data_IF_469858258139
#
_entry.id   IF_469858258139
#
_cell.length_a   1.000
_cell.length_b   1.000
_cell.length_c   1.000
_cell.angle_alpha   90.00
_cell.angle_beta   90.00
_cell.angle_gamma   90.00
#
_symmetry.space_group_name_H-M   'P 1'
#
loop_
_entity.id
_entity.type
_entity.pdbx_description
1 polymer ?
#
# COMPACT_ATOMS: atom_id res chain seq x y z
N UNK A 1 -17.56 15.76 -21.56
CA UNK A 1 -17.67 14.18 -22.16
C UNK A 1 -16.74 14.34 -23.80
N UNK A 2 -15.51 13.73 -23.81
CA UNK A 2 -14.66 13.41 -24.95
C UNK A 2 -13.21 14.03 -24.97
N UNK A 3 -12.76 13.77 -23.89
CA UNK A 3 -11.07 13.72 -23.59
C UNK A 3 -10.35 12.92 -24.01
N UNK A 4 -10.60 11.22 -23.99
CA UNK A 4 -10.29 10.48 -24.30
C UNK A 4 -10.11 10.15 -26.26
N UNK A 5 -10.88 10.99 -27.06
CA UNK A 5 -10.96 10.88 -27.94
C UNK A 5 -9.54 11.60 -28.62
N UNK A 6 -8.99 12.74 -28.30
CA UNK A 6 -7.87 13.41 -29.05
C UNK A 6 -6.96 12.87 -28.50
N UNK A 7 -6.76 12.27 -27.07
CA UNK A 7 -6.06 11.84 -26.67
C UNK A 7 -5.18 10.34 -27.92
N UNK A 8 -6.18 9.85 -28.46
CA UNK A 8 -6.03 8.43 -29.44
C UNK A 8 -5.76 8.99 -30.64
N UNK A 9 -5.83 10.06 -31.14
CA UNK A 9 -5.67 10.47 -32.52
C UNK A 9 -3.93 11.24 -32.38
N UNK A 10 -3.91 11.79 -30.98
CA UNK A 10 -2.24 12.42 -30.70
C UNK A 10 -1.08 11.34 -30.72
N UNK A 11 -1.80 9.92 -30.29
CA UNK A 11 -0.93 8.50 -30.37
C UNK A 11 -0.77 8.32 -31.63
N UNK A 12 -1.22 7.87 -32.74
CA UNK A 12 -1.13 7.84 -34.03
C UNK A 12 -0.14 8.23 -34.93
N UNK A 13 0.67 9.65 -34.61
CA UNK A 13 1.35 10.17 -35.35
C UNK A 13 2.81 10.01 -34.55
N UNK A 14 2.86 9.41 -33.42
CA UNK A 14 4.64 9.54 -32.77
C UNK A 14 4.94 7.78 -32.81
N UNK A 15 6.32 7.95 -33.15
CA UNK A 15 7.45 7.24 -34.33
C UNK A 15 7.36 6.17 -33.14
N UNK A 16 7.63 4.90 -33.91
CA UNK A 16 7.41 3.33 -32.95
C UNK A 16 8.73 3.37 -31.93
N UNK A 17 9.63 4.22 -31.70
CA UNK A 17 10.55 3.90 -31.19
C UNK A 17 10.38 4.80 -29.95
N UNK A 18 9.52 5.99 -29.91
CA UNK A 18 8.91 6.56 -28.81
C UNK A 18 7.94 5.83 -28.22
N UNK A 19 7.09 5.04 -28.98
CA UNK A 19 5.91 3.91 -28.06
C UNK A 19 6.71 2.89 -26.98
N UNK A 20 7.91 2.73 -27.72
CA UNK A 20 8.35 1.45 -26.76
C UNK A 20 8.92 1.93 -25.80
N UNK A 21 9.79 3.35 -25.99
CA UNK A 21 9.97 4.04 -24.55
C UNK A 21 9.02 4.67 -23.68
N UNK A 22 7.92 4.62 -24.14
CA UNK A 22 6.95 4.98 -23.14
C UNK A 22 6.32 3.61 -22.72
N UNK A 23 5.82 2.35 -23.60
CA UNK A 23 5.88 1.02 -22.63
C UNK A 23 6.95 0.43 -21.75
N UNK A 24 7.88 0.64 -22.10
CA UNK A 24 9.36 0.37 -21.16
C UNK A 24 9.13 1.05 -19.82
N UNK A 25 8.87 2.73 -19.90
CA UNK A 25 8.55 3.33 -18.87
C UNK A 25 7.43 2.88 -18.12
N UNK A 26 6.26 2.60 -18.44
CA UNK A 26 4.99 2.44 -17.79
C UNK A 26 5.36 0.69 -16.84
N UNK A 27 6.06 -0.33 -17.83
CA UNK A 27 6.52 -1.54 -17.23
C UNK A 27 7.27 -1.21 -15.74
N UNK A 28 8.15 -0.46 -15.66
CA UNK A 28 8.85 -0.19 -14.89
C UNK A 28 8.45 0.45 -13.92
N UNK A 29 7.55 1.45 -13.79
CA UNK A 29 6.40 1.80 -12.83
C UNK A 29 5.81 1.10 -12.18
N UNK A 30 5.03 0.11 -13.42
CA UNK A 30 4.30 -1.35 -12.68
C UNK A 30 5.23 -1.93 -11.92
N UNK A 31 6.25 -2.64 -12.26
CA UNK A 31 7.22 -3.60 -11.50
C UNK A 31 7.58 -3.00 -10.16
N UNK A 32 7.68 -1.17 -9.93
CA UNK A 32 7.98 -0.36 -9.15
C UNK A 32 7.25 -0.65 -7.84
N UNK A 33 5.84 -0.72 -8.44
CA UNK A 33 4.22 -0.56 -7.57
C UNK A 33 4.29 -2.39 -6.73
N UNK A 34 4.40 -3.22 -8.04
CA UNK A 34 4.58 -4.84 -7.48
C UNK A 34 5.11 -5.05 -6.26
N UNK A 35 6.96 -4.28 -6.63
CA UNK A 35 7.72 -5.03 -5.63
C UNK A 35 7.66 -3.98 -4.33
N UNK A 36 6.79 -3.01 -4.53
CA UNK A 36 6.38 -2.13 -3.33
C UNK A 36 5.47 -3.19 -2.44
N UNK A 37 4.40 -3.92 -3.15
CA UNK A 37 3.86 -4.49 -2.62
C UNK A 37 4.03 -5.66 -2.08
N UNK A 38 5.21 -6.28 -2.78
CA UNK A 38 5.49 -7.79 -2.02
C UNK A 38 6.35 -7.27 -1.03
N UNK A 39 7.29 -6.54 -1.21
CA UNK A 39 8.14 -5.97 -0.08
C UNK A 39 7.03 -5.79 1.71
N UNK A 40 6.03 -5.02 1.28
CA UNK A 40 4.91 -4.67 2.55
C UNK A 40 4.38 -6.36 2.77
N UNK A 41 4.36 -7.11 1.60
CA UNK A 41 3.65 -8.20 2.38
C UNK A 41 4.84 -9.05 3.15
N UNK A 42 5.76 -9.44 2.26
CA UNK A 42 7.05 -9.84 3.31
C UNK A 42 6.84 -9.53 4.64
N UNK A 43 6.88 -8.27 4.57
CA UNK A 43 7.79 -7.67 6.00
C UNK A 43 6.64 -7.87 7.20
N UNK A 44 5.36 -7.64 6.65
CA UNK A 44 3.49 -8.35 7.25
C UNK A 44 3.89 -9.48 7.89
N UNK A 45 4.45 -10.68 6.93
CA UNK A 45 4.14 -12.04 7.19
C UNK A 45 5.48 -12.19 8.22
N UNK A 46 6.25 -11.55 8.42
CA UNK A 46 7.35 -11.69 9.51
C UNK A 46 7.10 -10.83 10.29
N UNK A 47 6.27 -9.81 10.23
CA UNK A 47 6.27 -9.33 11.51
C UNK A 47 4.94 -9.75 12.53
N UNK A 48 4.47 -10.85 11.45
CA UNK A 48 3.34 -11.93 11.83
C UNK A 48 4.08 -12.81 13.02
N UNK A 49 5.11 -13.48 12.38
CA UNK A 49 6.11 -14.74 13.19
C UNK A 49 6.37 -14.27 14.21
N UNK A 50 6.52 -13.29 15.01
CA UNK A 50 6.77 -12.86 16.47
C UNK A 50 5.27 -12.95 16.92
N UNK A 51 4.11 -12.94 16.72
CA UNK A 51 3.03 -13.08 17.42
C UNK A 51 2.32 -14.46 18.06
N UNK A 52 2.12 -14.17 19.21
CA UNK A 52 1.64 -15.21 19.65
C UNK A 52 0.39 -15.98 19.16
N UNK A 53 -0.03 -17.32 19.32
CA UNK A 53 -0.83 -17.75 19.09
C UNK A 53 -2.94 -17.13 19.70
N UNK A 54 -2.61 -16.78 20.60
CA UNK A 54 -3.98 -16.34 20.85
C UNK A 54 -4.08 -14.72 20.71
N UNK A 55 -3.71 -13.83 19.66
CA UNK A 55 -3.21 -12.65 18.86
C UNK A 55 -5.27 -12.67 18.74
N UNK A 56 -5.38 -11.26 18.71
CA UNK A 56 -6.55 -11.09 18.54
C UNK A 56 -6.15 -9.78 17.46
N UNK A 57 -6.73 -9.98 16.32
CA UNK A 57 -6.21 -9.09 14.85
C UNK A 57 -7.92 -7.60 15.19
N UNK A 58 -7.34 -6.70 15.02
CA UNK A 58 -8.24 -5.40 14.90
C UNK A 58 -8.47 -4.83 13.86
N UNK A 59 -9.01 -4.14 13.31
CA UNK A 59 -8.87 -3.14 12.52
C UNK A 59 -9.68 -1.42 13.11
N UNK A 60 -8.58 -0.74 13.27
CA UNK A 60 -9.15 0.39 14.22
C UNK A 60 -8.34 1.94 13.02
N UNK A 61 -9.09 2.66 13.34
CA UNK A 61 -8.84 3.97 12.72
C UNK A 61 -7.98 5.16 13.90
N UNK A 62 -6.83 5.44 13.29
CA UNK A 62 -6.30 6.53 14.46
C UNK A 62 -6.16 7.84 14.06
N UNK A 63 -6.45 8.96 15.21
CA UNK A 63 -6.46 9.88 15.09
C UNK A 63 -4.34 10.23 14.80
N UNK A 64 -4.22 10.80 13.72
CA UNK A 64 -2.92 11.17 13.41
C UNK A 64 -2.27 12.19 14.54
N UNK A 65 -2.96 12.76 15.66
CA UNK A 65 -2.40 13.86 16.59
C UNK A 65 -2.05 14.90 15.72
N UNK A 66 -1.67 15.18 15.10
CA UNK A 66 -1.13 16.40 13.76
C UNK A 66 -2.46 17.90 14.44
N UNK A 67 -2.13 18.99 14.49
CA UNK A 67 -2.87 19.90 15.22
C UNK A 67 -3.75 20.21 13.52
N UNK A 68 -3.52 20.02 12.79
CA UNK A 68 -4.65 20.47 11.50
C UNK A 68 -4.82 19.34 10.80
N UNK A 69 -4.54 18.08 11.53
CA UNK A 69 -5.44 17.14 10.79
C UNK A 69 -6.48 16.43 11.04
N UNK A 70 -7.85 16.68 10.19
CA UNK A 70 -8.73 16.38 10.35
C UNK A 70 -9.43 14.79 9.20
N UNK A 71 -8.29 14.49 9.29
CA UNK A 71 -8.74 12.83 8.52
C UNK A 71 -8.50 11.88 9.64
N UNK A 72 -9.65 10.99 9.48
CA UNK A 72 -9.18 9.61 9.66
C UNK A 72 -8.17 8.78 9.22
N UNK A 73 -7.25 8.76 9.80
CA UNK A 73 -6.22 7.31 8.96
C UNK A 73 -6.59 6.16 9.45
N UNK A 74 -6.54 5.44 8.21
CA UNK A 74 -6.65 4.01 8.44
C UNK A 74 -7.06 3.46 7.09
N UNK A 75 -7.49 2.35 7.18
CA UNK A 75 -7.67 1.53 8.30
C UNK A 75 -6.73 0.82 9.23
N UNK A 76 -5.70 0.93 10.27
CA UNK A 76 -5.09 0.53 10.93
C UNK A 76 -5.47 -1.16 11.42
N UNK A 77 -4.67 -1.99 10.95
CA UNK A 77 -4.78 -3.51 11.71
C UNK A 77 -3.86 -3.56 12.64
N UNK A 78 -4.48 -4.00 14.08
CA UNK A 78 -3.12 -3.91 14.99
C UNK A 78 -3.81 -5.52 15.79
N UNK A 79 -2.54 -5.82 16.09
CA UNK A 79 -2.82 -7.20 16.50
C UNK A 79 -2.59 -6.77 18.37
N UNK A 80 -3.23 -7.79 19.18
CA UNK A 80 -3.52 -7.42 20.60
C UNK A 80 -3.62 -8.75 21.40
N UNK A 81 -2.68 -8.79 22.26
CA UNK A 81 -2.56 -10.15 23.18
C UNK A 81 -2.11 -9.69 24.44
N UNK A 82 -2.62 -10.79 25.18
CA UNK A 82 -1.52 -10.92 26.94
C UNK A 82 -0.32 -11.51 26.92
N UNK A 83 0.48 -10.80 27.17
CA UNK A 83 1.99 -11.19 27.57
C UNK A 83 1.66 -12.78 29.03
N UNK A 84 2.50 -13.40 29.07
CA UNK A 84 2.75 -14.32 30.10
C UNK A 84 2.21 -13.60 31.81
N UNK A 85 2.73 -12.50 31.74
CA UNK A 85 2.29 -11.51 32.91
C UNK A 85 0.91 -10.76 32.81
N UNK A 86 0.35 -11.42 31.95
CA UNK A 86 -1.30 -10.89 31.81
C UNK A 86 -1.79 -9.19 31.55
N UNK A 87 -0.41 -8.91 30.84
CA UNK A 87 -0.56 -7.39 30.45
C UNK A 87 -0.97 -7.43 29.25
N UNK A 88 -1.39 -6.52 28.07
CA UNK A 88 -2.03 -6.04 27.71
C UNK A 88 -0.87 -6.08 26.23
N UNK A 89 -0.77 -5.89 25.07
CA UNK A 89 -0.02 -5.61 24.28
C UNK A 89 -0.37 -5.60 23.04
N UNK A 90 0.48 -4.75 22.39
CA UNK A 90 -0.44 -4.09 21.13
C UNK A 90 1.18 -4.13 20.13
N UNK A 91 0.76 -4.50 18.76
CA UNK A 91 1.57 -4.40 17.59
C UNK A 91 0.69 -4.23 16.14
N UNK A 92 1.52 -3.14 15.64
CA UNK A 92 1.22 -2.94 14.23
C UNK A 92 1.55 -3.71 12.93
#
# INVERSE_FOLDING_TARGET
MSSLGEDLLASRNKPLPYLIAEIKKHQEKVAKFINKIDTQKQTSINNSKDLPKNVTIRREYIDCGKLDCQWVHGPYYYAYWKDENGKLRKKY
#
